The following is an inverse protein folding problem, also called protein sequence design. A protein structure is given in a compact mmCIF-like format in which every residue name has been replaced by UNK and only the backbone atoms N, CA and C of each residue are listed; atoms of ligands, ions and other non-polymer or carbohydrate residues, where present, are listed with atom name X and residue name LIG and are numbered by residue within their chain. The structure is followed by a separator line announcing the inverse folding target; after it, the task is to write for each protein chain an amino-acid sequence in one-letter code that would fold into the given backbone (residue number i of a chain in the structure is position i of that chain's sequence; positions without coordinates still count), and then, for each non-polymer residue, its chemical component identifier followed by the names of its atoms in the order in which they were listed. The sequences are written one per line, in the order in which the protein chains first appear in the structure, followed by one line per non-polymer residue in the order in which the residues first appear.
data_IF_223319116531
#
_entry.id   IF_223319116531
#
_cell.length_a   1.000
_cell.length_b   1.000
_cell.length_c   1.000
_cell.angle_alpha   90.00
_cell.angle_beta   90.00
_cell.angle_gamma   90.00
#
_symmetry.space_group_name_H-M   'P 1'
#
loop_
_entity.id
_entity.type
_entity.pdbx_description
1 polymer ?
#
# COMPACT_ATOMS: atom_id res chain seq x y z
N UNK A 1 -2.86 -6.21 -19.48
CA UNK A 1 -2.78 -6.09 -17.67
C UNK A 1 -3.92 -5.07 -17.89
N UNK A 2 -4.70 -4.95 -17.09
CA UNK A 2 -5.58 -4.04 -16.75
C UNK A 2 -6.01 -3.17 -15.48
N UNK A 3 -5.52 -3.78 -14.27
CA UNK A 3 -5.47 -3.61 -12.72
C UNK A 3 -3.91 -4.13 -12.86
N UNK A 4 -3.20 -3.05 -11.86
CA UNK A 4 -1.81 -3.39 -11.31
C UNK A 4 -2.01 -3.40 -10.03
N UNK A 5 -2.06 -4.71 -9.43
CA UNK A 5 -1.36 -4.89 -8.09
C UNK A 5 0.25 -4.10 -7.66
N UNK A 6 0.42 -3.05 -6.97
CA UNK A 6 1.41 -3.09 -6.76
C UNK A 6 2.08 -2.92 -5.43
N UNK A 7 2.82 -3.62 -4.91
CA UNK A 7 3.43 -3.68 -3.60
C UNK A 7 4.84 -3.91 -3.48
N UNK A 8 5.46 -3.26 -2.31
CA UNK A 8 6.70 -3.33 -2.07
C UNK A 8 6.58 -4.39 -0.79
N UNK A 9 7.70 -5.51 -0.70
CA UNK A 9 8.09 -6.45 0.57
C UNK A 9 8.39 -5.91 1.71
N UNK A 10 8.35 -4.79 1.91
CA UNK A 10 8.74 -3.88 2.95
C UNK A 10 7.78 -2.25 3.62
N UNK A 11 6.97 -2.63 2.53
CA UNK A 11 5.93 -1.50 2.26
C UNK A 11 6.66 -0.51 2.42
N UNK A 12 7.48 -0.24 1.86
CA UNK A 12 8.55 0.80 1.55
C UNK A 12 7.82 1.82 0.56
N UNK A 13 7.28 3.13 0.53
CA UNK A 13 6.60 3.93 0.09
C UNK A 13 7.27 4.71 -1.35
N UNK A 14 8.42 5.04 -1.15
CA UNK A 14 9.25 5.53 -2.52
C UNK A 14 8.94 4.05 -3.42
N UNK A 15 8.97 3.16 -3.50
CA UNK A 15 9.41 2.28 -4.26
C UNK A 15 7.68 1.59 -4.91
N UNK A 16 7.05 1.60 -3.91
CA UNK A 16 5.59 1.40 -4.34
C UNK A 16 5.26 2.92 -5.45
N UNK A 17 5.26 4.01 -5.07
CA UNK A 17 4.99 5.20 -5.62
C UNK A 17 5.66 5.00 -6.95
N UNK A 18 6.82 4.61 -7.33
CA UNK A 18 7.07 4.90 -8.71
C UNK A 18 6.68 3.50 -9.24
N UNK A 19 6.15 2.20 -9.24
CA UNK A 19 5.13 1.49 -9.40
C UNK A 19 3.62 1.72 -9.96
N UNK A 20 3.23 2.52 -8.69
CA UNK A 20 1.87 2.97 -8.96
C UNK A 20 2.20 4.53 -9.90
N UNK A 21 3.18 4.95 -10.24
CA UNK A 21 3.37 6.11 -11.48
C UNK A 21 3.56 5.46 -12.19
N UNK A 22 4.09 4.00 -12.59
CA UNK A 22 4.53 3.60 -14.14
C UNK A 22 3.29 3.01 -14.53
N UNK A 23 2.04 2.74 -14.07
CA UNK A 23 1.38 1.73 -14.11
C UNK A 23 0.61 2.91 -14.41
N UNK A 24 -0.05 3.82 -13.76
CA UNK A 24 -1.26 4.93 -14.07
C UNK A 24 -0.73 5.67 -15.33
N UNK A 25 0.25 6.11 -15.25
CA UNK A 25 1.12 6.36 -17.13
C UNK A 25 0.82 5.45 -18.47
N UNK A 26 0.99 4.07 -18.05
CA UNK A 26 0.55 3.08 -18.68
C UNK A 26 -0.53 3.16 -19.07
N UNK A 27 -1.50 3.60 -18.89
CA UNK A 27 -2.63 3.86 -18.32
C UNK A 27 -4.24 2.67 -17.62
N UNK A 28 -3.21 1.85 -16.72
CA UNK A 28 -3.68 0.97 -15.82
C UNK A 28 -4.74 1.49 -14.77
N UNK A 29 -5.27 0.61 -14.13
CA UNK A 29 -6.11 0.36 -12.62
C UNK A 29 -4.48 0.56 -11.95
N UNK A 30 -4.49 1.49 -11.03
CA UNK A 30 -2.95 1.22 -9.90
C UNK A 30 -4.28 0.75 -8.46
N UNK A 31 -3.93 -0.44 -8.06
CA UNK A 31 -4.10 -1.04 -6.75
C UNK A 31 -2.84 -0.92 -5.88
N UNK A 32 -2.92 -0.27 -5.15
CA UNK A 32 -2.00 -0.24 -3.68
C UNK A 32 -1.90 -0.98 -2.39
N UNK A 33 -0.97 -2.19 -2.42
CA UNK A 33 -0.77 -3.40 -1.54
C UNK A 33 -0.44 -2.76 -0.24
N UNK A 34 -1.27 -3.25 0.51
CA UNK A 34 -0.27 -3.15 1.94
C UNK A 34 -0.03 -4.39 2.11
N UNK A 35 1.13 -4.91 2.98
CA UNK A 35 1.53 -6.30 3.17
C UNK A 35 1.23 -6.22 4.76
N UNK A 36 0.39 -7.02 5.20
CA UNK A 36 -0.25 -7.34 6.58
C UNK A 36 0.84 -8.25 7.51
N UNK A 37 0.88 -7.74 8.68
CA UNK A 37 2.10 -8.93 9.57
C UNK A 37 1.69 -8.32 10.52
N UNK A 38 1.82 -8.84 12.11
CA UNK A 38 1.64 -9.02 13.47
C UNK A 38 0.18 -9.31 13.31
N UNK A 39 0.20 -8.40 14.76
CA UNK A 39 -1.93 -8.76 14.72
C UNK A 39 -2.15 -7.14 15.42
N UNK A 40 -2.80 -6.65 14.79
CA UNK A 40 -3.41 -5.07 15.21
C UNK A 40 -4.13 -5.08 16.77
N UNK A 41 -4.51 -6.14 16.93
CA UNK A 41 -5.36 -6.87 18.71
C UNK A 41 -4.84 -6.90 19.17
N UNK A 42 -3.46 -7.40 18.96
CA UNK A 42 -2.45 -7.19 20.43
C UNK A 42 -1.97 -5.88 20.43
N UNK A 43 -2.38 -5.60 21.86
CA UNK A 43 -1.80 -4.47 22.71
C UNK A 43 -0.33 -4.73 22.80
N UNK A 44 0.32 -5.00 23.19
CA UNK A 44 1.98 -5.74 23.46
C UNK A 44 2.75 -5.59 22.18
N UNK A 45 1.91 -5.50 21.07
CA UNK A 45 2.40 -5.45 19.37
C UNK A 45 2.43 -4.53 18.76
N UNK A 46 2.80 -3.49 19.32
CA UNK A 46 3.10 -1.69 18.66
C UNK A 46 3.71 -1.11 17.39
N UNK A 47 4.31 -2.38 16.97
CA UNK A 47 5.28 -1.79 15.75
C UNK A 47 4.38 -1.83 14.42
N UNK A 48 3.58 -2.82 14.13
CA UNK A 48 2.64 -3.11 13.27
C UNK A 48 1.80 -2.72 14.05
N UNK A 49 0.65 -1.62 14.19
CA UNK A 49 -0.63 -1.13 14.84
C UNK A 49 -1.37 -0.33 13.66
N UNK A 50 -2.35 -0.53 14.38
CA UNK A 50 -3.54 -0.05 13.47
C UNK A 50 -2.99 1.42 12.58
N UNK A 51 -2.80 2.10 13.40
CA UNK A 51 -2.31 3.33 13.46
C UNK A 51 -1.07 3.36 12.30
N UNK A 52 -0.02 2.65 12.07
CA UNK A 52 0.94 2.00 10.97
C UNK A 52 0.07 2.27 9.91
N UNK A 53 -0.85 1.16 9.88
CA UNK A 53 -1.32 1.10 8.69
C UNK A 53 -2.43 1.70 7.99
N UNK A 54 -3.35 2.59 9.10
CA UNK A 54 -4.02 4.18 8.32
C UNK A 54 -3.27 4.50 7.48
N UNK A 55 -2.19 5.27 7.97
CA UNK A 55 -1.21 5.95 7.83
C UNK A 55 -0.63 5.62 6.73
N UNK A 56 0.12 4.33 6.69
CA UNK A 56 0.56 4.02 4.88
C UNK A 56 -0.66 4.03 4.12
N UNK A 57 -2.11 3.45 4.61
CA UNK A 57 -3.56 3.64 3.73
C UNK A 57 -3.56 5.26 3.08
N UNK A 58 -3.14 6.63 3.98
CA UNK A 58 -3.15 7.73 3.71
C UNK A 58 -2.55 8.21 2.53
N UNK A 59 -0.86 7.94 2.91
CA UNK A 59 0.14 8.09 2.24
C UNK A 59 -0.16 7.36 0.21
N UNK A 60 -0.39 6.15 0.36
CA UNK A 60 -1.12 6.01 -0.64
C UNK A 60 -2.40 6.61 -1.88
N UNK A 61 -2.76 6.70 -0.15
CA UNK A 61 -4.27 7.59 -1.58
C UNK A 61 -3.78 8.87 -1.68
N UNK A 62 -3.07 9.75 -0.82
CA UNK A 62 -2.68 10.99 -1.58
C UNK A 62 -1.56 10.75 -2.97
N UNK A 63 -1.06 9.48 -2.52
CA UNK A 63 -0.14 9.27 -4.05
C UNK A 63 -1.15 8.63 -5.37
N UNK A 64 -2.35 8.69 -5.31
CA UNK A 64 -2.78 8.52 -6.35
C UNK A 64 -3.54 7.02 -6.39
N UNK A 65 -3.47 6.39 -5.65
CA UNK A 65 -4.36 4.81 -5.60
C UNK A 65 -5.55 5.17 -5.85
N UNK A 66 -5.99 3.98 -7.35
CA UNK A 66 -7.39 3.97 -7.08
C UNK A 66 -8.30 2.91 -6.63
N UNK A 67 -7.50 1.76 -6.34
CA UNK A 67 -8.12 0.89 -5.11
C UNK A 67 -6.94 0.26 -4.22
N UNK A 68 -7.33 0.33 -2.82
CA UNK A 68 -6.46 0.10 -2.18
C UNK A 68 -6.71 -1.65 -1.37
N UNK A 69 -5.54 -2.35 -1.57
CA UNK A 69 -5.53 -3.93 -0.94
C UNK A 69 -4.55 -4.42 0.28
N UNK A 70 -4.94 -5.13 1.08
CA UNK A 70 -4.61 -5.77 1.99
C UNK A 70 -3.95 -7.40 1.51
N UNK A 71 -2.71 -7.03 1.24
CA UNK A 71 -1.89 -9.01 1.19
C UNK A 71 -1.46 -9.25 1.82
#
# INVERSE_FOLDING_TARGET
MDVFRVFDSLNYLPNMILGMEAAGSAGGVVEAAISYTGDVCDPERTKYSLDYYVKLADELVKAGTHILSIK
#
